data_IF_299882414819
#
_entry.id   IF_299882414819
#
_cell.length_a   1.000
_cell.length_b   1.000
_cell.length_c   1.000
_cell.angle_alpha   90.00
_cell.angle_beta   90.00
_cell.angle_gamma   90.00
#
_symmetry.space_group_name_H-M   'P 1'
#
loop_
_entity.id
_entity.type
_entity.pdbx_description
1 polymer ?
#
# COMPACT_ATOMS: atom_id res chain seq x y z
N UNK A 1 -8.08 12.09 0.38
CA UNK A 1 -8.31 10.66 0.58
C UNK A 1 -8.07 10.24 -1.14
N UNK A 2 -8.45 9.07 -1.37
CA UNK A 2 -8.22 8.27 -2.81
C UNK A 2 -9.63 8.60 -3.08
N UNK A 3 -10.14 8.35 -4.72
CA UNK A 3 -11.28 8.28 -4.96
C UNK A 3 -11.71 7.17 -5.07
N UNK A 4 -13.27 6.48 -5.16
CA UNK A 4 -13.61 5.11 -5.39
C UNK A 4 -13.15 4.67 -6.76
N UNK A 5 -13.37 5.91 -8.05
CA UNK A 5 -12.61 5.14 -9.38
C UNK A 5 -11.09 4.89 -9.37
N UNK A 6 -10.76 6.08 -8.57
CA UNK A 6 -9.02 6.05 -8.60
C UNK A 6 -8.22 4.49 -7.14
N UNK A 7 -9.06 4.26 -6.29
CA UNK A 7 -8.95 2.65 -6.24
C UNK A 7 -9.46 1.58 -6.89
N UNK A 8 -10.35 1.57 -7.41
CA UNK A 8 -10.90 0.43 -8.67
C UNK A 8 -9.56 0.32 -9.66
N UNK A 9 -9.45 1.12 -10.02
CA UNK A 9 -8.51 1.54 -11.61
C UNK A 9 -6.92 1.20 -10.56
N UNK A 10 -6.47 1.56 -9.42
CA UNK A 10 -5.14 1.13 -9.17
C UNK A 10 -5.22 -0.34 -9.02
N UNK A 11 -6.33 -0.95 -7.94
CA UNK A 11 -6.45 -2.27 -7.74
C UNK A 11 -5.90 -3.00 -8.86
N UNK A 12 -7.37 -2.83 -9.91
CA UNK A 12 -7.37 -3.49 -11.16
C UNK A 12 -6.20 -3.75 -12.19
N UNK A 13 -5.60 -2.55 -12.26
CA UNK A 13 -4.32 -2.52 -12.86
C UNK A 13 -2.78 -3.10 -12.18
N UNK A 14 -2.86 -3.09 -11.19
CA UNK A 14 -1.68 -3.97 -10.24
C UNK A 14 -2.43 -5.51 -10.36
N UNK A 15 -3.64 -5.97 -9.95
CA UNK A 15 -4.23 -7.01 -10.53
C UNK A 15 -3.94 -7.60 -11.87
N UNK A 16 -4.09 -6.99 -13.09
CA UNK A 16 -3.79 -7.23 -14.26
C UNK A 16 -1.90 -7.60 -14.19
N UNK A 17 -1.25 -6.65 -14.08
CA UNK A 17 0.04 -6.79 -13.66
C UNK A 17 0.94 -8.10 -13.33
N UNK A 18 -0.13 -8.19 -11.86
CA UNK A 18 0.20 -9.64 -10.94
C UNK A 18 0.31 -10.78 -11.72
N UNK A 19 -1.33 -11.05 -12.29
CA UNK A 19 -1.74 -11.72 -12.94
C UNK A 19 -0.59 -11.95 -14.39
N UNK A 20 -0.43 -11.31 -15.24
CA UNK A 20 0.19 -11.26 -16.56
C UNK A 20 2.19 -11.70 -15.91
N UNK A 21 2.72 -11.38 -14.81
CA UNK A 21 3.87 -11.93 -14.11
C UNK A 21 3.51 -13.22 -14.03
N UNK A 22 2.27 -13.70 -13.66
CA UNK A 22 1.58 -15.63 -13.11
C UNK A 22 1.36 -16.04 -14.11
N UNK A 23 1.62 -15.53 -15.11
CA UNK A 23 0.84 -16.60 -16.69
C UNK A 23 1.74 -16.77 -17.52
N UNK A 24 3.14 -16.09 -17.10
CA UNK A 24 4.69 -16.32 -17.85
C UNK A 24 4.51 -17.72 -17.60
N UNK A 25 4.63 -18.66 -19.11
CA UNK A 25 5.74 -19.88 -18.82
C UNK A 25 7.01 -20.16 -18.41
N UNK A 26 7.89 -19.08 -18.51
CA UNK A 26 9.26 -19.60 -17.79
C UNK A 26 9.00 -19.05 -16.56
N UNK A 27 10.21 -19.30 -15.86
CA UNK A 27 10.57 -18.58 -14.16
C UNK A 27 11.07 -17.29 -14.56
N UNK A 28 10.51 -16.82 -13.45
CA UNK A 28 10.49 -14.60 -13.24
C UNK A 28 12.02 -14.67 -13.24
N UNK A 29 12.46 -13.51 -13.72
CA UNK A 29 13.89 -12.77 -13.47
C UNK A 29 13.84 -12.17 -12.22
N UNK A 30 14.99 -12.15 -11.46
CA UNK A 30 15.29 -11.44 -10.41
C UNK A 30 14.70 -10.35 -10.43
N UNK A 31 14.47 -9.51 -11.05
CA UNK A 31 13.92 -8.09 -11.69
C UNK A 31 12.62 -7.91 -11.22
N UNK A 32 11.65 -9.23 -12.40
CA UNK A 32 10.35 -9.54 -12.48
C UNK A 32 9.66 -10.12 -11.21
N UNK A 33 10.67 -10.93 -10.08
CA UNK A 33 10.21 -11.29 -8.90
C UNK A 33 10.32 -10.13 -8.14
N UNK A 34 11.22 -9.05 -7.86
CA UNK A 34 11.52 -7.77 -7.14
C UNK A 34 9.95 -6.75 -7.28
N UNK A 35 10.07 -6.90 -9.00
CA UNK A 35 8.89 -6.19 -9.71
C UNK A 35 7.26 -6.51 -8.82
N UNK A 36 7.28 -8.14 -8.75
CA UNK A 36 6.18 -9.00 -8.29
C UNK A 36 6.00 -8.60 -6.44
N UNK A 37 7.32 -8.91 -5.58
CA UNK A 37 7.20 -8.08 -4.41
C UNK A 37 6.61 -6.40 -4.37
N UNK A 38 6.76 -5.39 -5.47
CA UNK A 38 6.64 -4.29 -5.11
C UNK A 38 4.93 -4.07 -5.52
N UNK A 39 4.38 -5.00 -6.13
CA UNK A 39 2.84 -4.69 -6.28
C UNK A 39 1.88 -5.59 -5.39
N UNK A 40 2.75 -6.67 -4.94
CA UNK A 40 2.04 -7.57 -3.56
C UNK A 40 1.73 -6.18 -2.41
N UNK A 41 2.67 -5.78 -2.79
CA UNK A 41 2.85 -4.57 -1.35
C UNK A 41 1.69 -3.81 -1.71
N UNK A 42 1.96 -2.89 -2.81
CA UNK A 42 0.99 -1.89 -3.65
C UNK A 42 -0.56 -2.21 -3.10
N UNK A 43 -0.88 -3.84 -3.87
CA UNK A 43 -2.19 -4.07 -3.54
C UNK A 43 -2.74 -4.13 -2.22
N UNK A 44 -1.76 -4.70 -1.47
CA UNK A 44 -2.09 -4.63 0.03
C UNK A 44 -2.34 -3.89 0.35
N UNK A 45 -1.90 -2.69 0.22
CA UNK A 45 -2.02 -1.09 0.85
C UNK A 45 -3.22 -0.43 -0.10
N UNK A 46 -3.86 -0.84 -0.87
CA UNK A 46 -4.76 -0.34 -1.90
C UNK A 46 -6.20 -1.65 -1.26
N UNK A 47 -5.96 -2.51 -0.63
CA UNK A 47 -7.02 -3.62 0.12
C UNK A 47 -7.03 -2.66 1.28
N UNK A 48 -6.07 -2.34 2.27
CA UNK A 48 -6.46 -1.46 3.35
C UNK A 48 -7.42 -0.21 3.47
N UNK A 49 -6.81 0.29 2.33
CA UNK A 49 -7.62 1.37 2.27
C UNK A 49 -9.12 1.49 1.88
N UNK A 50 -9.05 0.31 0.86
CA UNK A 50 -10.96 0.01 0.69
C UNK A 50 -11.17 -0.89 1.97
N UNK A 51 -10.93 -1.65 3.10
CA UNK A 51 -11.13 -2.30 3.77
C UNK A 51 -11.88 -0.80 5.17
N UNK A 52 -10.78 0.27 4.78
CA UNK A 52 -11.17 1.58 5.87
C UNK A 52 -12.03 2.04 5.35
N UNK A 53 -12.32 2.30 4.20
CA UNK A 53 -13.62 3.00 3.30
C UNK A 53 -14.96 1.97 3.53
N UNK A 54 -15.10 0.89 3.73
CA UNK A 54 -16.03 -0.36 4.07
C UNK A 54 -16.67 -0.10 4.99
N UNK A 55 -15.54 0.29 6.55
CA UNK A 55 -15.92 0.43 7.39
C UNK A 55 -16.18 1.74 8.01
N UNK A 56 -15.95 2.71 7.33
CA UNK A 56 -16.13 4.55 7.25
C UNK A 56 -14.97 4.83 8.16
N UNK A 57 -13.79 3.73 8.28
CA UNK A 57 -12.93 4.16 9.29
C UNK A 57 -11.95 5.53 8.65
N UNK A 58 -12.22 6.74 9.07
CA UNK A 58 -11.98 7.74 7.85
C UNK A 58 -10.26 8.22 8.37
N UNK A 59 -9.96 7.88 9.57
CA UNK A 59 -8.41 7.79 10.34
C UNK A 59 -7.75 6.98 9.12
N UNK A 60 -8.39 5.89 9.14
CA UNK A 60 -7.65 4.50 8.99
C UNK A 60 -7.31 4.50 7.05
N UNK A 61 -8.25 5.13 6.49
CA UNK A 61 -8.29 5.71 5.30
C UNK A 61 -7.23 6.68 4.84
N UNK A 62 -7.03 7.92 5.89
CA UNK A 62 -6.10 8.94 5.25
C UNK A 62 -4.89 8.03 6.13
N UNK A 63 -5.00 7.34 6.54
CA UNK A 63 -3.67 6.96 7.04
C UNK A 63 -2.79 6.02 5.86
N UNK A 64 -4.08 5.03 5.54
CA UNK A 64 -3.38 3.92 4.38
C UNK A 64 -3.03 4.78 3.30
N UNK A 65 -3.89 5.71 2.81
CA UNK A 65 -3.86 6.55 1.35
C UNK A 65 -2.54 7.17 1.52
N UNK A 66 -2.02 8.34 2.49
CA UNK A 66 -0.65 8.52 2.90
C UNK A 66 0.36 7.67 2.62
N UNK A 67 0.06 6.62 2.93
CA UNK A 67 1.22 5.79 3.30
C UNK A 67 1.11 5.13 1.06
N UNK A 68 0.40 4.67 0.61
CA UNK A 68 0.25 4.67 -0.82
C UNK A 68 1.13 5.34 -1.14
N UNK A 69 0.87 6.73 -1.31
CA UNK A 69 1.35 7.75 -1.97
C UNK A 69 3.34 7.95 -1.30
N UNK A 70 3.39 7.17 -0.17
CA UNK A 70 4.57 7.22 0.56
C UNK A 70 5.33 6.20 -0.18
N UNK A 71 4.61 5.08 -0.78
CA UNK A 71 5.38 3.77 -1.11
C UNK A 71 5.73 3.76 -2.39
N UNK A 72 4.86 4.74 -3.23
CA UNK A 72 5.41 4.55 -4.73
C UNK A 72 6.42 5.27 -5.12
N UNK A 73 6.86 6.55 -4.61
CA UNK A 73 8.22 7.14 -5.01
C UNK A 73 9.20 7.03 -4.35
N UNK A 74 9.20 6.87 -3.18
CA UNK A 74 10.45 6.89 -2.02
C UNK A 74 10.08 5.24 -0.96
N UNK A 75 9.28 4.51 -0.99
CA UNK A 75 9.54 3.53 -0.76
C UNK A 75 10.17 2.08 -1.12
N UNK A 76 10.20 2.41 -2.58
CA UNK A 76 10.42 1.61 -3.05
C UNK A 76 12.02 1.50 -3.33
N UNK A 77 12.28 2.85 -3.44
CA UNK A 77 13.98 3.20 -3.68
C UNK A 77 14.99 2.97 -2.45
N UNK A 78 14.29 2.83 -1.28
CA UNK A 78 14.78 3.10 0.02
C UNK A 78 14.05 1.93 0.95
N UNK A 79 13.62 0.71 0.83
CA UNK A 79 13.11 0.34 1.94
C UNK A 79 13.34 -0.13 3.31
N UNK A 80 14.83 0.00 3.60
CA UNK A 80 15.19 0.39 4.97
C UNK A 80 15.04 1.55 5.29
N UNK A 81 14.63 2.51 4.93
CA UNK A 81 14.48 4.40 5.37
C UNK A 81 13.33 4.36 5.41
N UNK A 82 12.37 3.47 4.64
CA UNK A 82 11.02 3.63 4.40
C UNK A 82 10.50 2.44 5.91
N UNK A 83 10.92 1.50 6.08
CA UNK A 83 10.75 0.85 7.18
C UNK A 83 10.99 1.72 8.49
N UNK A 84 12.14 2.58 8.75
CA UNK A 84 12.20 3.12 9.62
C UNK A 84 11.24 4.55 10.04
N UNK A 85 10.47 4.92 8.85
CA UNK A 85 9.52 6.21 8.55
C UNK A 85 8.22 5.46 8.99
N UNK A 86 8.30 4.28 8.36
CA UNK A 86 6.68 3.83 9.37
C UNK A 86 7.01 3.43 10.81
N UNK A 87 7.59 3.11 11.11
CA UNK A 87 7.68 2.83 12.34
C UNK A 87 7.19 3.86 13.17
N UNK A 88 7.99 5.09 12.43
CA UNK A 88 7.40 6.77 13.45
C UNK A 88 6.12 6.89 12.97
N UNK A 89 5.91 6.90 11.96
CA UNK A 89 4.26 7.50 11.93
C UNK A 89 3.61 6.08 12.12
N UNK A 90 3.60 5.27 12.39
CA UNK A 90 2.93 4.21 13.09
C UNK A 90 2.96 4.38 14.64
N UNK A 91 3.76 4.84 15.28
CA UNK A 91 3.74 5.13 16.74
C UNK A 91 3.18 6.87 16.43
N UNK A 92 3.39 7.90 16.11
CA UNK A 92 2.74 8.84 16.10
C UNK A 92 1.73 9.15 15.74
N UNK A 93 0.52 8.00 14.79
CA UNK A 93 -0.62 7.87 14.88
C UNK A 93 -1.34 6.79 15.91
N UNK A 94 -0.61 5.54 16.40
CA UNK A 94 -1.12 5.28 17.81
C UNK A 94 -1.26 6.30 18.68
N UNK A 95 0.04 7.25 19.24
CA UNK A 95 -0.25 8.42 20.04
C UNK A 95 -1.83 8.78 19.88
N UNK A 96 -2.22 9.42 18.66
CA UNK A 96 -3.06 9.92 18.12
C UNK A 96 -4.63 9.52 18.72
N UNK A 97 -4.35 8.31 18.20
CA UNK A 97 -5.67 7.31 18.31
C UNK A 97 -5.68 6.96 20.09
N UNK A 98 -4.25 6.63 20.77
CA UNK A 98 -5.10 6.91 22.24
C UNK A 98 -5.30 8.06 23.09
N UNK A 99 -5.17 9.33 22.41
CA UNK A 99 -5.74 10.51 22.70
C UNK A 99 -7.46 11.04 22.54
N UNK A 100 -7.60 10.08 21.40
CA UNK A 100 -8.91 10.39 21.04
C UNK A 100 -10.09 9.67 22.04
N UNK A 101 -9.60 8.59 22.97
CA UNK A 101 -10.43 7.66 23.62
C UNK A 101 -10.02 8.72 25.54
N UNK A 102 -9.92 9.91 25.64
CA UNK A 102 -9.78 9.91 26.84
C UNK A 102 -11.05 11.20 27.38
#
# INVERSE_FOLDING_TARGET
>A
MMTEEQLKELRQEIGSELDNLASLERPLTREEEKHRGKLRIRKYVLDKIKEAKDKNQRSDELYNTTYYHMLVPWGEKHPVLFFFWMRIIKARWWGVTAYHYG
#
